data_IF_935295546111
#
_entry.id   IF_935295546111
#
_cell.length_a   1.000
_cell.length_b   1.000
_cell.length_c   1.000
_cell.angle_alpha   90.00
_cell.angle_beta   90.00
_cell.angle_gamma   90.00
#
_symmetry.space_group_name_H-M   'P 1'
#
loop_
_entity.id
_entity.type
_entity.pdbx_description
1 polymer ?
#
# COMPACT_ATOMS: atom_id res chain seq x y z
N UNK A 1 -8.89 -20.63 15.22
CA UNK A 1 -10.04 -19.59 14.66
C UNK A 1 -9.75 -19.46 13.17
N UNK A 2 -11.13 -18.77 12.59
CA UNK A 2 -11.30 -18.63 10.70
C UNK A 2 -9.53 -18.30 10.34
N UNK A 3 -8.67 -17.48 11.26
CA UNK A 3 -8.05 -16.74 10.79
C UNK A 3 -6.26 -17.57 10.77
N UNK A 4 -6.66 -18.19 12.03
CA UNK A 4 -5.56 -19.10 11.97
C UNK A 4 -5.52 -20.40 10.73
N UNK A 5 -6.63 -20.51 10.36
CA UNK A 5 -6.81 -21.52 9.31
C UNK A 5 -6.00 -21.10 8.03
N UNK A 6 -6.70 -20.12 7.91
CA UNK A 6 -6.22 -18.73 6.70
C UNK A 6 -4.64 -18.58 6.55
N UNK A 7 -4.42 -18.14 7.50
CA UNK A 7 -2.93 -17.94 7.87
C UNK A 7 -1.82 -19.51 7.96
N UNK A 8 -1.89 -20.62 8.29
CA UNK A 8 -1.64 -21.92 7.62
C UNK A 8 -1.78 -22.27 6.11
N UNK A 9 -2.91 -22.02 5.70
CA UNK A 9 -3.05 -22.24 4.31
C UNK A 9 -2.02 -21.13 3.40
N UNK A 10 -1.99 -19.91 3.93
CA UNK A 10 -1.12 -19.11 2.92
C UNK A 10 0.50 -19.56 3.18
N UNK A 11 0.70 -19.79 4.70
CA UNK A 11 2.06 -20.49 4.67
C UNK A 11 2.15 -21.51 3.99
N UNK A 12 1.43 -22.98 3.54
CA UNK A 12 1.77 -23.93 2.85
C UNK A 12 1.56 -23.35 1.40
N UNK A 13 0.78 -22.77 0.93
CA UNK A 13 1.04 -21.81 -0.52
C UNK A 13 2.39 -21.05 -0.64
N UNK A 14 3.38 -20.98 0.01
CA UNK A 14 4.89 -20.13 0.09
C UNK A 14 4.28 -18.46 0.10
N UNK A 15 3.11 -18.05 0.26
CA UNK A 15 2.44 -16.78 0.81
C UNK A 15 2.04 -15.96 1.88
N UNK A 16 2.17 -14.80 2.15
CA UNK A 16 1.74 -14.12 3.23
C UNK A 16 0.27 -13.42 3.12
N UNK A 17 -0.17 -13.56 4.72
CA UNK A 17 -1.66 -12.71 4.51
C UNK A 17 -1.39 -10.96 4.13
N UNK A 18 -1.92 -10.17 4.18
CA UNK A 18 -1.89 -8.78 3.90
C UNK A 18 -3.81 -8.14 3.68
N UNK A 19 -3.76 -7.14 4.51
CA UNK A 19 -4.87 -6.57 4.03
C UNK A 19 -4.45 -5.88 3.32
N UNK A 20 -5.47 -5.71 1.44
CA UNK A 20 -5.14 -4.91 0.57
C UNK A 20 -6.26 -4.14 0.27
N UNK A 21 -6.34 -3.27 0.36
CA UNK A 21 -7.34 -2.17 -1.27
C UNK A 21 -6.97 -2.10 -2.34
N UNK A 22 -8.18 -2.41 -3.23
CA UNK A 22 -8.07 -2.61 -4.71
C UNK A 22 -8.42 -1.68 -5.30
N UNK A 23 -7.97 -0.66 -5.64
CA UNK A 23 -9.03 0.30 -6.61
C UNK A 23 -8.47 -0.08 -8.32
N UNK A 24 -9.71 -0.48 -9.35
CA UNK A 24 -9.93 -1.17 -10.83
C UNK A 24 -10.64 -0.34 -11.14
N UNK A 25 -10.49 0.53 -12.30
CA UNK A 25 -11.68 1.49 -12.91
C UNK A 25 -12.22 2.48 -11.87
N UNK A 26 -13.26 1.89 -11.57
CA UNK A 26 -14.62 3.06 -10.63
C UNK A 26 -14.96 1.04 -9.69
N UNK A 27 -14.33 0.48 -9.69
CA UNK A 27 -14.58 -0.49 -8.30
C UNK A 27 -13.28 -0.46 -7.51
N UNK A 28 -14.07 -0.42 -6.14
CA UNK A 28 -12.95 -0.63 -5.07
C UNK A 28 -12.98 -1.57 -4.00
N UNK A 29 -12.51 -2.27 -3.63
CA UNK A 29 -12.42 -3.26 -2.60
C UNK A 29 -10.77 -3.27 -1.52
N UNK A 30 -11.82 -3.52 -0.43
CA UNK A 30 -10.28 -3.67 0.55
C UNK A 30 -10.82 -5.52 1.63
N UNK A 31 -9.78 -6.44 1.80
CA UNK A 31 -9.85 -7.54 2.37
C UNK A 31 -8.63 -7.91 2.50
N UNK A 32 -8.51 -9.02 3.12
CA UNK A 32 -7.14 -10.11 3.31
C UNK A 32 -7.30 -10.99 2.13
N UNK A 33 -6.01 -11.04 1.34
CA UNK A 33 -5.20 -11.43 0.41
C UNK A 33 -4.47 -12.37 0.73
N UNK A 34 -3.89 -13.34 -0.03
CA UNK A 34 -2.40 -14.43 0.49
C UNK A 34 -1.68 -13.85 -1.29
N UNK A 35 -0.60 -13.25 -0.37
CA UNK A 35 0.14 -12.42 -1.33
C UNK A 35 1.66 -13.62 -1.26
N UNK A 36 2.22 -14.08 -2.71
CA UNK A 36 3.36 -14.84 -2.88
C UNK A 36 4.85 -13.94 -2.05
N UNK A 37 5.27 -14.79 -1.14
CA UNK A 37 6.84 -14.34 -0.27
C UNK A 37 7.61 -13.80 -1.61
N UNK A 38 7.41 -13.43 -2.53
CA UNK A 38 8.51 -13.18 -4.02
C UNK A 38 7.37 -12.03 -4.06
N UNK A 39 6.62 -11.86 -3.85
CA UNK A 39 6.05 -10.37 -4.56
C UNK A 39 6.36 -9.13 -3.77
N UNK A 40 7.08 -8.35 -4.22
CA UNK A 40 6.92 -6.84 -3.44
C UNK A 40 5.94 -6.47 -1.69
N UNK A 41 4.92 -6.61 -2.16
CA UNK A 41 4.05 -6.26 -1.40
C UNK A 41 3.79 -7.08 -0.01
N UNK A 42 5.06 -8.27 -0.44
CA UNK A 42 5.00 -9.25 0.73
C UNK A 42 6.21 -8.66 1.83
N UNK A 43 7.49 -8.21 1.72
CA UNK A 43 8.23 -7.39 2.08
C UNK A 43 7.97 -6.25 3.22
N UNK A 44 6.97 -5.79 3.39
CA UNK A 44 6.20 -4.69 4.18
C UNK A 44 7.30 -4.98 5.72
N UNK A 45 7.92 -4.25 5.84
CA UNK A 45 8.25 -4.30 7.67
C UNK A 45 7.84 -3.02 8.31
N UNK A 46 7.23 -3.42 9.26
CA UNK A 46 6.48 -2.93 10.20
C UNK A 46 5.64 -1.77 10.13
N UNK A 47 5.18 -0.36 10.15
CA UNK A 47 3.79 0.42 9.88
C UNK A 47 4.22 0.88 8.83
N UNK A 48 5.40 0.68 7.20
CA UNK A 48 5.10 0.58 6.20
C UNK A 48 3.89 0.59 5.19
N UNK A 49 3.48 1.45 4.66
CA UNK A 49 2.52 1.08 3.52
C UNK A 49 3.37 1.35 2.52
N UNK A 50 2.47 0.04 1.14
CA UNK A 50 2.71 0.21 0.42
C UNK A 50 1.77 0.28 -0.91
N UNK A 51 2.15 1.27 -1.97
CA UNK A 51 1.37 1.74 -3.37
C UNK A 51 1.94 1.06 -4.37
N UNK A 52 1.18 0.02 -5.23
CA UNK A 52 1.70 -0.33 -6.47
C UNK A 52 0.36 0.74 -7.42
N UNK A 53 1.04 1.28 -8.55
CA UNK A 53 -0.06 2.17 -9.74
C UNK A 53 0.60 1.72 -10.64
N UNK A 54 -0.66 0.91 -11.71
CA UNK A 54 -0.44 0.36 -12.74
C UNK A 54 -1.30 0.84 -13.61
N UNK A 55 -0.66 1.36 -14.72
CA UNK A 55 -1.05 2.01 -16.00
C UNK A 55 -0.65 1.94 -17.50
N UNK A 56 -1.62 2.19 -18.12
CA UNK A 56 -0.70 1.44 -19.67
C UNK A 56 0.72 2.07 -19.90
N UNK A 57 1.06 3.02 -19.42
CA UNK A 57 2.55 3.35 -19.59
C UNK A 57 3.64 2.13 -18.41
N UNK A 58 2.82 2.03 -16.96
CA UNK A 58 3.62 1.19 -16.24
C UNK A 58 2.61 -0.09 -16.13
N UNK A 59 2.66 -0.57 -17.41
CA UNK A 59 1.90 -2.04 -17.34
C UNK A 59 2.53 -3.66 -16.91
N UNK A 60 3.88 -3.63 -17.36
CA UNK A 60 5.05 -4.41 -16.96
C UNK A 60 5.67 -4.72 -16.01
N UNK A 61 5.94 -3.15 -15.67
CA UNK A 61 6.57 -2.94 -14.24
C UNK A 61 5.37 -1.64 -13.45
N UNK A 62 5.33 -2.37 -12.44
CA UNK A 62 3.92 -1.21 -11.86
C UNK A 62 4.91 -0.21 -10.70
N UNK A 63 4.52 1.30 -10.53
CA UNK A 63 5.46 2.05 -10.04
C UNK A 63 4.85 1.69 -8.26
N UNK A 64 6.00 1.74 -7.42
CA UNK A 64 5.61 1.03 -6.37
C UNK A 64 6.08 2.78 -5.55
N UNK A 65 4.84 2.65 -4.48
CA UNK A 65 5.76 3.67 -3.58
C UNK A 65 5.80 3.25 -2.23
N UNK A 66 6.69 3.33 -1.87
CA UNK A 66 6.78 2.44 0.05
C UNK A 66 7.70 3.62 0.57
N UNK A 67 7.14 3.15 2.30
CA UNK A 67 7.26 4.10 3.08
C UNK A 67 6.67 4.17 4.11
N UNK A 68 6.95 4.74 5.67
CA UNK A 68 6.29 4.81 6.91
C UNK A 68 4.72 5.11 6.24
N UNK A 69 3.67 4.32 6.98
CA UNK A 69 2.71 4.94 6.88
C UNK A 69 1.90 5.59 7.82
N UNK A 70 2.42 5.60 8.97
CA UNK A 70 2.06 6.48 10.23
C UNK A 70 3.07 6.89 11.13
N UNK A 71 2.94 7.60 11.41
CA UNK A 71 3.88 8.25 12.51
C UNK A 71 3.80 9.79 13.12
N UNK A 72 4.22 10.21 14.14
CA UNK A 72 3.35 12.12 14.41
C UNK A 72 4.58 12.58 13.13
N UNK A 73 5.91 12.32 13.26
CA UNK A 73 6.21 13.33 12.11
C UNK A 73 6.01 13.11 10.51
N UNK A 74 5.90 11.67 10.72
CA UNK A 74 5.31 11.79 8.91
C UNK A 74 4.34 12.33 8.55
N UNK A 75 3.56 12.32 9.34
CA UNK A 75 1.97 13.06 9.41
C UNK A 75 2.19 14.09 9.43
N UNK A 76 2.87 14.98 9.75
CA UNK A 76 3.26 16.69 10.86
C UNK A 76 4.00 17.10 9.05
N UNK A 77 4.63 16.38 8.01
CA UNK A 77 5.34 16.35 7.00
C UNK A 77 4.81 16.35 5.95
N UNK A 78 3.67 15.19 5.80
CA UNK A 78 2.48 15.65 4.84
C UNK A 78 1.72 16.76 4.79
N UNK A 79 1.11 16.92 5.67
CA UNK A 79 0.28 18.34 6.30
C UNK A 79 1.49 19.71 5.73
N UNK A 80 2.29 20.02 6.43
CA UNK A 80 3.01 20.78 6.38
C UNK A 80 3.86 20.60 4.44
N UNK A 81 3.81 19.99 3.75
CA UNK A 81 3.85 20.22 2.43
C UNK A 81 2.35 20.51 1.57
N UNK A 82 1.18 20.39 2.04
CA UNK A 82 0.34 20.26 1.68
C UNK A 82 0.16 21.96 2.00
N UNK A 83 0.87 22.83 3.21
CA UNK A 83 0.75 24.22 3.04
C UNK A 83 1.41 24.88 2.44
N UNK A 84 2.74 24.29 1.78
CA UNK A 84 3.71 25.50 1.27
C UNK A 84 2.86 24.81 -0.71
N UNK A 85 2.69 23.93 -0.88
CA UNK A 85 1.79 23.89 -2.29
C UNK A 85 0.34 24.72 -2.15
N UNK A 86 -0.30 24.96 -1.17
CA UNK A 86 -1.46 26.09 -0.49
C UNK A 86 -0.60 27.13 -1.00
N UNK A 87 0.26 27.47 -0.59
CA UNK A 87 1.04 29.27 -0.61
C UNK A 87 1.79 29.39 -1.80
N UNK A 88 1.83 28.35 -3.17
CA UNK A 88 2.31 28.11 -3.94
C UNK A 88 1.18 28.54 -5.11
N UNK A 89 0.23 28.25 -4.56
CA UNK A 89 -0.84 28.22 -6.04
C UNK A 89 -2.39 29.17 -5.62
N UNK A 90 -1.78 29.58 -4.40
CA UNK A 90 -2.75 31.14 -4.32
C UNK A 90 -2.24 32.02 -4.72
N UNK A 91 -2.82 32.61 -5.96
CA UNK A 91 -2.67 34.38 -6.54
C UNK A 91 -2.75 35.42 -5.68
N UNK A 92 -1.67 36.27 -5.14
CA UNK A 92 -1.75 37.01 -4.19
C UNK A 92 -2.56 38.51 -4.73
#
# INVERSE_FOLDING_TARGET
SLMQGRYQRAKKHHAVLRYVGTLQGESAKAGLVEIPVQHPFAGTRGSDNIIAITTHRYNQTPLVVQGPGAGADVTAMGVFSDILKLLHYLPY
#
